data_IF_817490538473
#
_entry.id   IF_817490538473
#
_cell.length_a   1.000
_cell.length_b   1.000
_cell.length_c   1.000
_cell.angle_alpha   90.00
_cell.angle_beta   90.00
_cell.angle_gamma   90.00
#
_symmetry.space_group_name_H-M   'P 1'
#
loop_
_entity.id
_entity.type
_entity.pdbx_description
1 polymer ?
#
# COMPACT_ATOMS: atom_id res chain seq x y z
N UNK A 1 -24.20 16.03 28.53
CA UNK A 1 -24.72 16.93 29.59
C UNK A 1 -25.29 18.03 28.69
N UNK A 2 -26.53 18.50 28.71
CA UNK A 2 -26.99 19.45 27.77
C UNK A 2 -27.85 20.10 29.04
N UNK A 3 -27.14 21.56 28.79
CA UNK A 3 -28.38 22.14 30.22
C UNK A 3 -29.46 22.75 29.20
N UNK A 4 -30.27 23.51 29.49
CA UNK A 4 -31.53 24.21 29.50
C UNK A 4 -31.17 25.64 28.86
N UNK A 5 -30.60 25.99 28.59
CA UNK A 5 -30.35 27.60 28.67
C UNK A 5 -30.78 28.02 26.79
N UNK A 6 -31.82 28.24 26.38
CA UNK A 6 -32.11 28.31 25.38
C UNK A 6 -31.61 30.02 24.92
N UNK A 7 -30.90 30.45 25.72
CA UNK A 7 -30.18 32.05 24.96
C UNK A 7 -28.91 31.33 24.90
N UNK A 8 -28.17 30.49 25.17
CA UNK A 8 -26.57 30.16 24.24
C UNK A 8 -26.62 28.56 23.72
N UNK A 9 -26.03 28.33 22.65
CA UNK A 9 -25.78 27.83 21.51
C UNK A 9 -24.95 26.96 22.70
N UNK A 10 -24.87 25.05 23.01
CA UNK A 10 -23.86 24.23 23.30
C UNK A 10 -22.93 23.97 22.12
N UNK A 11 -21.97 24.61 21.99
CA UNK A 11 -20.70 24.16 20.75
C UNK A 11 -20.01 23.21 21.04
N UNK A 12 -19.79 22.21 20.36
CA UNK A 12 -18.53 21.23 20.39
C UNK A 12 -17.57 21.32 19.00
N UNK A 13 -16.32 21.29 19.08
CA UNK A 13 -15.46 20.90 18.29
C UNK A 13 -14.67 19.94 18.16
N UNK A 14 -15.07 19.14 17.18
CA UNK A 14 -14.56 17.80 16.81
C UNK A 14 -12.98 18.18 15.84
N UNK A 15 -11.90 18.15 16.57
CA UNK A 15 -10.90 17.89 15.43
C UNK A 15 -10.26 16.33 15.38
N UNK A 16 -10.10 16.69 13.95
CA UNK A 16 -9.59 15.13 13.37
C UNK A 16 -7.99 15.26 12.98
N UNK A 17 -7.56 14.26 12.87
CA UNK A 17 -5.83 14.06 12.36
C UNK A 17 -6.34 12.41 11.61
N UNK A 18 -5.42 12.45 10.19
CA UNK A 18 -5.00 11.54 9.48
C UNK A 18 -4.25 10.57 10.49
N UNK A 19 -4.53 9.20 9.75
CA UNK A 19 -3.94 8.27 10.26
C UNK A 19 -2.96 7.50 9.43
N UNK A 20 -1.71 7.23 9.92
CA UNK A 20 -0.52 6.53 9.27
C UNK A 20 -0.78 5.28 9.37
N UNK A 21 -0.44 4.27 8.30
CA UNK A 21 -0.36 2.84 8.17
C UNK A 21 0.56 2.88 7.58
N UNK A 22 1.08 1.92 7.65
CA UNK A 22 2.65 1.61 7.18
C UNK A 22 2.42 0.29 6.35
N UNK A 23 2.83 0.46 5.07
CA UNK A 23 2.57 -0.28 3.75
C UNK A 23 3.71 -0.71 3.41
N UNK A 24 4.09 -2.10 3.59
CA UNK A 24 5.10 -2.93 3.15
C UNK A 24 4.90 -3.73 2.09
N UNK A 25 6.20 -4.69 1.13
CA UNK A 25 5.92 -5.50 0.02
C UNK A 25 5.02 -6.75 1.08
N UNK A 26 5.21 -7.07 1.94
CA UNK A 26 5.03 -8.57 2.10
C UNK A 26 3.50 -8.80 3.57
N UNK A 27 3.46 -7.53 3.74
CA UNK A 27 1.72 -7.49 4.22
C UNK A 27 0.79 -7.09 2.79
N UNK A 28 -0.51 -7.00 3.51
CA UNK A 28 -1.44 -7.12 2.04
C UNK A 28 -1.71 -5.59 1.60
N UNK A 29 -1.70 -5.96 0.02
CA UNK A 29 -1.94 -4.87 -0.71
C UNK A 29 -3.43 -4.32 -0.46
N UNK A 30 -3.24 -2.86 0.05
CA UNK A 30 -4.18 -1.86 0.51
C UNK A 30 -5.30 -1.93 -0.72
N UNK A 31 -6.59 -2.37 -0.60
CA UNK A 31 -7.44 -2.63 -1.85
C UNK A 31 -8.52 -0.45 -1.85
N UNK A 32 -8.50 -0.31 -3.20
CA UNK A 32 -9.33 0.97 -2.79
C UNK A 32 -10.51 1.64 -1.95
N UNK A 33 -11.37 1.96 -1.04
CA UNK A 33 -12.21 2.12 -0.80
C UNK A 33 -13.12 1.01 0.49
N UNK A 34 -11.59 0.31 0.73
CA UNK A 34 -12.17 -0.72 1.60
C UNK A 34 -11.86 -0.31 3.14
N UNK A 35 -11.76 -0.65 4.22
CA UNK A 35 -11.63 -0.60 5.24
C UNK A 35 -10.49 -0.44 5.95
N UNK A 36 -9.42 0.09 6.12
CA UNK A 36 -8.59 0.28 6.94
C UNK A 36 -8.59 -0.74 7.81
N UNK A 37 -9.32 -1.11 9.04
CA UNK A 37 -9.30 -2.24 9.84
C UNK A 37 -10.53 -3.23 9.39
N UNK A 38 -10.27 -3.93 8.83
CA UNK A 38 -10.90 -5.32 8.09
C UNK A 38 -12.18 -5.90 8.77
N UNK A 39 -11.80 -5.53 10.44
CA UNK A 39 -12.95 -6.21 11.20
C UNK A 39 -13.83 -5.01 11.65
N UNK A 40 -13.46 -3.73 11.61
CA UNK A 40 -14.25 -2.67 11.84
C UNK A 40 -15.30 -1.68 10.12
N UNK A 41 -16.08 -2.20 9.51
CA UNK A 41 -16.75 -1.28 8.67
C UNK A 41 -16.85 -0.30 8.37
N UNK A 42 -16.87 0.59 9.69
CA UNK A 42 -17.07 2.13 9.76
C UNK A 42 -15.70 2.59 10.28
N UNK A 43 -14.69 1.75 9.80
CA UNK A 43 -12.95 2.64 9.94
C UNK A 43 -12.92 3.28 8.81
N UNK A 44 -11.68 4.19 8.93
CA UNK A 44 -11.17 5.00 7.50
C UNK A 44 -10.96 3.98 6.59
N UNK A 45 -11.24 4.18 5.40
CA UNK A 45 -11.17 3.85 4.13
C UNK A 45 -9.76 3.88 3.45
N UNK A 46 -9.44 3.18 3.07
CA UNK A 46 -8.04 3.54 2.05
C UNK A 46 -8.36 4.35 0.81
N UNK A 47 -7.44 5.03 0.43
CA UNK A 47 -7.37 6.22 -0.87
C UNK A 47 -7.58 5.46 -1.61
N UNK A 48 -8.20 5.71 -2.92
CA UNK A 48 -8.04 5.39 -4.22
C UNK A 48 -6.39 5.24 -5.07
N UNK A 49 -5.41 6.31 -4.63
CA UNK A 49 -4.43 6.30 -4.73
C UNK A 49 -3.59 5.18 -4.62
N UNK A 50 -3.95 3.81 -3.75
CA UNK A 50 -3.59 3.12 -3.31
C UNK A 50 -3.90 1.81 -4.70
N UNK A 51 -4.40 1.77 -5.37
CA UNK A 51 -4.82 1.18 -6.45
C UNK A 51 -3.58 0.95 -7.50
N UNK A 52 -2.78 2.55 -7.42
CA UNK A 52 -1.00 2.58 -8.31
C UNK A 52 -0.23 2.48 -7.25
N UNK A 53 -0.27 1.87 -6.32
CA UNK A 53 0.92 1.44 -5.33
C UNK A 53 1.57 -0.08 -6.10
N UNK A 54 2.98 0.86 -6.22
CA UNK A 54 3.95 -0.19 -6.89
C UNK A 54 4.89 0.15 -6.16
N UNK A 55 5.13 -1.19 -4.59
CA UNK A 55 6.24 -1.07 -3.78
C UNK A 55 6.84 -2.44 -3.78
N UNK A 56 6.86 -3.37 -4.73
CA UNK A 56 7.44 -4.77 -5.55
C UNK A 56 8.25 -4.91 -6.44
N UNK A 57 9.52 -4.83 -6.08
CA UNK A 57 10.62 -4.43 -7.09
C UNK A 57 11.21 -6.38 -7.22
N UNK A 58 11.39 -6.71 -7.86
CA UNK A 58 12.07 -8.11 -8.55
C UNK A 58 13.64 -7.98 -9.46
N UNK A 59 14.48 -8.68 -8.81
CA UNK A 59 15.80 -8.29 -9.74
C UNK A 59 16.26 -9.65 -10.36
N UNK A 60 16.30 -9.38 -11.68
CA UNK A 60 16.63 -10.44 -12.02
C UNK A 60 18.22 -10.10 -12.96
N UNK A 61 18.94 -11.38 -13.29
CA UNK A 61 20.34 -11.42 -13.53
C UNK A 61 20.36 -13.19 -14.66
N UNK A 62 20.27 -12.44 -15.88
CA UNK A 62 20.63 -13.22 -16.94
C UNK A 62 22.25 -13.81 -17.42
N UNK A 63 22.45 -14.89 -17.18
CA UNK A 63 23.84 -15.49 -17.69
C UNK A 63 24.16 -16.05 -19.16
N UNK A 64 24.66 -15.51 -19.65
CA UNK A 64 24.81 -15.91 -21.10
C UNK A 64 26.37 -16.72 -21.38
N UNK A 65 25.65 -17.90 -22.14
CA UNK A 65 27.67 -18.69 -22.59
C UNK A 65 27.35 -18.57 -23.92
N UNK A 66 28.77 -17.93 -23.86
CA UNK A 66 29.14 -17.46 -25.77
C UNK A 66 30.28 -18.41 -25.69
N UNK A 67 30.98 -18.82 -26.74
CA UNK A 67 32.04 -18.98 -27.15
C UNK A 67 33.17 -17.27 -27.92
N UNK A 68 34.25 -17.98 -28.07
CA UNK A 68 35.11 -16.18 -28.69
C UNK A 68 34.87 -16.11 -29.32
N UNK A 69 34.03 -17.04 -30.85
CA UNK A 69 33.29 -15.88 -31.91
C UNK A 69 31.98 -15.42 -31.46
N UNK A 70 31.45 -15.65 -30.12
CA UNK A 70 30.46 -14.97 -29.83
C UNK A 70 28.77 -15.99 -30.32
N UNK A 71 28.92 -17.06 -30.99
CA UNK A 71 28.13 -18.30 -30.48
C UNK A 71 27.58 -18.60 -29.30
N UNK A 72 26.58 -19.13 -29.36
CA UNK A 72 25.48 -19.57 -28.18
C UNK A 72 26.56 -20.81 -27.96
N UNK A 73 26.62 -20.84 -26.78
CA UNK A 73 27.97 -22.26 -25.91
C UNK A 73 26.55 -23.20 -25.39
N UNK A 74 26.13 -22.36 -24.75
CA UNK A 74 24.66 -22.80 -23.68
C UNK A 74 23.48 -22.43 -24.17
N UNK A 75 22.45 -22.74 -23.20
CA UNK A 75 21.20 -21.77 -23.04
C UNK A 75 21.51 -21.45 -21.95
N UNK A 76 20.93 -19.83 -21.69
CA UNK A 76 21.15 -18.94 -20.87
C UNK A 76 20.45 -19.23 -18.98
N UNK A 77 21.51 -18.95 -18.31
CA UNK A 77 20.54 -18.99 -16.88
C UNK A 77 20.05 -18.13 -16.64
N UNK A 78 18.42 -17.81 -15.73
CA UNK A 78 18.28 -16.78 -15.64
C UNK A 78 17.64 -17.31 -13.93
N UNK A 79 18.53 -16.34 -12.93
CA UNK A 79 18.11 -16.05 -11.89
C UNK A 79 17.21 -14.80 -11.14
N UNK A 80 16.59 -14.85 -10.39
CA UNK A 80 15.68 -13.70 -9.76
C UNK A 80 15.76 -13.76 -8.18
N UNK A 81 15.60 -12.45 -7.88
CA UNK A 81 16.11 -12.08 -6.48
C UNK A 81 14.60 -11.11 -5.62
#
# INVERSE_FOLDING_TARGET
VYDYDTARDQVYTVTLSERVEPVNPDNPTPQPNTPVDPGQPDSPRWPGTVENLDNKESVSRTIHYVYEDGSKAKDDVVETL
#
